data_IF_919834877779
#
_entry.id   IF_919834877779
#
_cell.length_a   1.000
_cell.length_b   1.000
_cell.length_c   1.000
_cell.angle_alpha   90.00
_cell.angle_beta   90.00
_cell.angle_gamma   90.00
#
_symmetry.space_group_name_H-M   'P 1'
#
loop_
_entity.id
_entity.type
_entity.pdbx_description
1 polymer ?
#
# COMPACT_ATOMS: atom_id res chain seq x y z
N UNK A 1 -35.72 -26.19 18.71
CA UNK A 1 -35.26 -25.07 17.55
C UNK A 1 -34.50 -24.25 18.12
N UNK A 2 -34.45 -23.79 19.08
CA UNK A 2 -33.73 -22.27 20.04
C UNK A 2 -31.67 -23.03 19.95
N UNK A 3 -32.00 -24.28 20.54
CA UNK A 3 -30.65 -25.08 20.02
C UNK A 3 -29.81 -24.50 18.49
N UNK A 4 -30.27 -25.13 17.69
CA UNK A 4 -29.79 -24.91 16.78
C UNK A 4 -29.68 -23.13 15.58
N UNK A 5 -30.08 -22.36 16.18
CA UNK A 5 -29.96 -20.78 15.78
C UNK A 5 -28.55 -20.64 16.84
N UNK A 6 -28.55 -20.69 18.02
CA UNK A 6 -27.38 -20.70 18.66
C UNK A 6 -25.95 -21.00 18.43
N UNK A 7 -26.29 -22.04 17.98
CA UNK A 7 -24.36 -22.72 16.79
C UNK A 7 -24.53 -22.22 15.38
N UNK A 8 -25.33 -21.43 15.13
CA UNK A 8 -25.09 -21.14 13.76
C UNK A 8 -24.87 -19.53 14.31
N UNK A 9 -25.06 -18.74 15.11
CA UNK A 9 -24.33 -17.63 15.87
C UNK A 9 -23.25 -17.70 16.08
N UNK A 10 -22.60 -18.73 16.43
CA UNK A 10 -21.52 -19.01 17.30
C UNK A 10 -20.46 -19.04 15.87
N UNK A 11 -20.88 -20.33 15.31
CA UNK A 11 -20.23 -20.12 14.33
C UNK A 11 -19.67 -19.10 12.72
N UNK A 12 -20.33 -18.36 13.08
CA UNK A 12 -20.95 -17.04 12.15
C UNK A 12 -19.88 -15.75 12.39
N UNK A 13 -19.73 -15.99 14.56
CA UNK A 13 -18.63 -15.31 15.16
C UNK A 13 -17.18 -15.50 15.05
N UNK A 14 -17.18 -17.02 14.83
CA UNK A 14 -15.70 -17.79 14.66
C UNK A 14 -15.12 -17.72 13.24
N UNK A 15 -16.18 -17.08 12.03
CA UNK A 15 -15.39 -17.18 10.86
C UNK A 15 -15.40 -15.80 10.49
N UNK A 16 -16.05 -15.10 11.32
CA UNK A 16 -15.78 -13.35 11.77
C UNK A 16 -14.36 -13.15 11.73
N UNK A 17 -14.26 -14.02 13.03
CA UNK A 17 -12.92 -13.72 13.47
C UNK A 17 -11.81 -13.85 13.13
N UNK A 18 -11.92 -14.82 11.76
CA UNK A 18 -11.18 -15.53 11.72
C UNK A 18 -10.65 -14.56 10.23
N UNK A 19 -11.54 -14.49 9.43
CA UNK A 19 -11.37 -13.40 8.52
C UNK A 19 -11.03 -12.03 8.93
N UNK A 20 -11.12 -11.74 10.01
CA UNK A 20 -10.68 -10.73 10.39
C UNK A 20 -9.12 -10.71 10.93
N UNK A 21 -8.32 -11.48 11.36
CA UNK A 21 -7.26 -11.78 11.46
C UNK A 21 -6.41 -12.20 10.17
N UNK A 22 -6.94 -12.68 9.72
CA UNK A 22 -5.98 -13.17 8.34
C UNK A 22 -6.07 -11.70 6.94
N UNK A 23 -6.51 -10.55 6.94
CA UNK A 23 -7.05 -9.42 6.30
C UNK A 23 -5.75 -8.56 6.89
N UNK A 24 -5.79 -8.55 8.51
CA UNK A 24 -4.74 -7.94 9.12
C UNK A 24 -3.00 -8.04 8.59
N UNK A 25 -2.78 -9.71 8.73
CA UNK A 25 -1.62 -10.06 8.09
C UNK A 25 -1.37 -9.97 6.37
N UNK A 26 -2.46 -9.62 5.51
CA UNK A 26 -2.10 -9.88 4.58
C UNK A 26 -1.70 -8.10 4.19
N UNK A 27 -2.23 -7.45 4.90
CA UNK A 27 -1.56 -5.69 4.76
C UNK A 27 -0.73 -5.59 5.39
N UNK A 28 -0.33 -5.78 6.12
CA UNK A 28 0.96 -6.20 7.54
C UNK A 28 2.33 -6.75 6.03
N UNK A 29 1.63 -7.97 5.38
CA UNK A 29 2.62 -8.38 4.58
C UNK A 29 2.66 -7.45 3.32
N UNK A 30 1.68 -6.98 2.44
CA UNK A 30 2.23 -5.93 1.29
C UNK A 30 3.29 -5.50 1.79
N UNK A 31 3.07 -4.44 2.82
CA UNK A 31 3.94 -3.45 3.74
C UNK A 31 5.42 -3.50 3.73
N UNK A 32 5.35 -4.53 4.42
CA UNK A 32 6.86 -5.21 4.41
C UNK A 32 7.46 -5.33 3.04
N UNK A 33 6.58 -6.55 2.62
CA UNK A 33 7.31 -6.40 0.88
C UNK A 33 7.50 -5.35 0.14
N UNK A 34 6.50 -4.24 0.15
CA UNK A 34 6.74 -2.88 -0.29
C UNK A 34 8.31 -2.73 0.10
N UNK A 35 8.07 -2.60 1.22
CA UNK A 35 9.51 -1.54 2.12
C UNK A 35 10.79 -2.58 1.54
N UNK A 36 10.91 -4.15 1.51
CA UNK A 36 11.88 -4.63 1.45
C UNK A 36 12.26 -4.40 -0.19
N UNK A 37 11.54 -4.36 -0.85
CA UNK A 37 11.43 -4.00 -2.62
C UNK A 37 12.08 -2.78 -2.59
N UNK A 38 11.23 -1.24 -2.04
CA UNK A 38 11.94 -0.26 -1.86
C UNK A 38 13.62 -0.06 -1.73
N UNK A 39 14.02 -0.74 -0.45
CA UNK A 39 15.34 -0.69 0.06
C UNK A 39 16.13 -1.36 -1.23
N UNK A 40 15.83 -2.42 -1.85
CA UNK A 40 16.19 -2.99 -2.63
C UNK A 40 16.61 -2.27 -4.13
N UNK A 41 15.67 -1.12 -4.33
CA UNK A 41 16.17 0.01 -5.43
C UNK A 41 16.96 1.25 -4.74
N UNK A 42 16.72 1.54 -3.29
CA UNK A 42 17.63 2.55 -2.90
C UNK A 42 19.18 1.47 -2.76
N UNK A 43 19.12 0.82 -2.64
CA UNK A 43 20.69 0.03 -2.80
C UNK A 43 21.17 -0.14 -4.01
N UNK A 44 20.60 -0.85 -4.65
CA UNK A 44 20.74 -1.60 -6.34
C UNK A 44 20.84 -0.12 -7.15
N UNK A 45 20.91 1.35 -6.71
CA UNK A 45 21.35 2.45 -7.60
C UNK A 45 23.22 2.64 -7.43
N UNK A 46 23.85 2.00 -6.07
CA UNK A 46 24.91 1.98 -6.20
C UNK A 46 25.41 1.01 -7.41
N UNK A 47 24.87 -0.07 -7.48
CA UNK A 47 25.48 -0.54 -8.41
C UNK A 47 25.41 -0.84 -10.22
N UNK A 48 24.37 0.41 -10.24
CA UNK A 48 23.98 0.83 -11.96
C UNK A 48 24.62 2.20 -12.36
N UNK A 49 25.07 2.66 -11.85
CA UNK A 49 25.21 4.62 -12.24
C UNK A 49 26.27 4.62 -12.67
N UNK A 50 26.65 4.19 -13.76
CA UNK A 50 27.97 4.89 -14.84
C UNK A 50 27.09 5.30 -15.85
N UNK A 51 26.31 5.86 -15.30
CA UNK A 51 25.84 7.38 -16.81
C UNK A 51 27.31 8.17 -17.39
N UNK A 52 27.59 7.92 -18.13
CA UNK A 52 29.06 7.95 -19.26
C UNK A 52 28.15 9.15 -20.06
N UNK A 53 27.72 10.33 -19.88
CA UNK A 53 27.81 11.55 -19.55
C UNK A 53 29.01 12.51 -20.04
N UNK A 54 29.49 12.03 -21.05
CA UNK A 54 30.70 13.01 -21.27
C UNK A 54 30.12 14.70 -21.12
N UNK A 55 30.36 15.21 -20.56
CA UNK A 55 30.25 16.84 -20.36
C UNK A 55 31.94 17.62 -20.33
N UNK A 56 32.29 18.08 -21.69
CA UNK A 56 33.73 18.45 -21.28
C UNK A 56 34.02 19.53 -20.04
N UNK A 57 35.13 19.10 -19.75
CA UNK A 57 35.39 19.82 -18.29
C UNK A 57 34.37 19.57 -16.69
N UNK A 58 33.75 18.63 -16.61
CA UNK A 58 32.76 18.05 -15.68
C UNK A 58 33.72 17.43 -14.64
N UNK A 59 33.51 18.01 -13.75
CA UNK A 59 34.07 17.00 -12.71
C UNK A 59 34.35 15.49 -12.68
N UNK A 60 35.36 14.62 -11.52
CA UNK A 60 35.57 13.80 -12.17
C UNK A 60 34.43 12.94 -11.14
N UNK A 61 34.11 13.50 -10.74
CA UNK A 61 32.77 13.03 -9.41
C UNK A 61 31.42 12.93 -9.97
N UNK A 62 30.93 13.74 -11.00
CA UNK A 62 29.65 13.91 -11.85
C UNK A 62 28.96 13.21 -12.56
N UNK A 63 28.21 13.28 -12.41
CA UNK A 63 27.18 11.76 -12.24
C UNK A 63 27.78 10.36 -11.63
N UNK A 64 28.27 10.36 -10.66
CA UNK A 64 29.13 9.53 -10.05
C UNK A 64 28.85 9.00 -9.05
N UNK A 65 27.95 7.77 -8.47
CA UNK A 65 27.26 7.12 -7.52
C UNK A 65 28.44 6.45 -6.61
N UNK A 66 29.49 6.64 -5.98
CA UNK A 66 30.72 6.17 -5.96
C UNK A 66 30.73 5.58 -3.99
N UNK A 67 29.33 6.10 -3.57
CA UNK A 67 29.53 6.06 -1.97
C UNK A 67 28.15 5.38 -1.53
N UNK A 68 28.37 4.24 -0.68
CA UNK A 68 27.90 3.24 -0.46
C UNK A 68 27.00 3.98 0.76
N UNK A 69 26.95 5.05 1.37
CA UNK A 69 26.22 5.85 2.18
C UNK A 69 25.04 6.28 1.71
N UNK A 70 25.44 7.24 0.63
CA UNK A 70 24.60 8.24 0.25
C UNK A 70 23.64 7.59 -1.21
N UNK A 71 22.86 8.58 -1.04
CA UNK A 71 22.05 8.21 -2.60
C UNK A 71 21.95 10.00 -3.50
N UNK A 72 22.41 10.16 -4.52
CA UNK A 72 22.59 11.34 -4.99
C UNK A 72 21.86 11.02 -6.16
N UNK A 73 21.75 12.55 -6.38
CA UNK A 73 21.47 13.30 -7.53
C UNK A 73 22.22 14.72 -8.09
N UNK A 74 22.24 14.94 -9.32
CA UNK A 74 23.28 15.38 -9.87
C UNK A 74 22.45 16.74 -11.00
N UNK A 75 22.75 18.10 -10.84
CA UNK A 75 22.74 18.96 -11.66
C UNK A 75 24.05 19.92 -12.16
N UNK A 76 24.01 20.53 -13.38
CA UNK A 76 24.45 21.14 -13.95
C UNK A 76 23.82 22.49 -14.16
N UNK A 77 24.60 23.86 -14.81
CA UNK A 77 23.93 24.78 -15.64
C UNK A 77 25.49 25.17 -15.98
N UNK A 78 25.71 26.18 -17.26
CA UNK A 78 26.38 27.26 -17.57
C UNK A 78 25.77 28.18 -16.76
N UNK A 79 26.77 28.67 -16.66
CA UNK A 79 26.64 30.49 -16.22
C UNK A 79 27.74 31.06 -15.23
N UNK A 80 27.81 32.13 -14.00
CA UNK A 80 28.34 31.86 -12.99
C UNK A 80 28.62 31.38 -11.85
N UNK A 81 29.40 32.33 -10.81
CA UNK A 81 28.50 31.70 -9.37
C UNK A 81 27.07 31.77 -8.83
N UNK A 82 26.45 32.98 -9.79
CA UNK A 82 25.14 33.33 -9.44
C UNK A 82 24.36 31.94 -9.68
N UNK A 83 24.77 31.18 -10.72
CA UNK A 83 24.08 30.16 -11.35
C UNK A 83 23.91 29.00 -9.16
N UNK A 84 24.70 28.97 -8.89
CA UNK A 84 24.66 27.61 -7.72
C UNK A 84 23.58 27.69 -7.29
N UNK A 85 22.46 28.68 -6.95
CA UNK A 85 21.05 28.19 -5.91
C UNK A 85 20.20 27.74 -7.33
N UNK A 86 20.61 28.17 -8.33
CA UNK A 86 19.44 27.44 -9.80
C UNK A 86 19.76 26.00 -9.49
N UNK A 87 21.38 25.84 -9.48
CA UNK A 87 21.62 24.69 -9.97
C UNK A 87 21.25 23.15 -8.77
N UNK A 88 21.67 23.97 -6.95
CA UNK A 88 21.17 23.25 -6.24
C UNK A 88 19.67 22.95 -6.26
N UNK A 89 18.58 23.76 -6.62
CA UNK A 89 17.39 23.20 -6.86
C UNK A 89 16.81 22.55 -8.12
N UNK A 90 17.59 22.47 -8.95
CA UNK A 90 17.31 21.74 -9.74
C UNK A 90 17.85 20.47 -9.13
N UNK A 91 19.35 19.98 -8.56
CA UNK A 91 19.94 19.00 -8.33
C UNK A 91 18.62 18.16 -7.08
N UNK A 92 18.57 18.93 -6.10
CA UNK A 92 17.15 18.96 -4.78
C UNK A 92 15.71 18.35 -5.92
N UNK A 93 15.26 18.63 -7.14
CA UNK A 93 14.35 18.43 -7.94
C UNK A 93 14.37 16.84 -8.18
N UNK A 94 15.67 16.68 -8.71
CA UNK A 94 16.51 15.78 -9.46
C UNK A 94 16.42 14.14 -8.31
N UNK A 95 16.62 14.67 -6.79
CA UNK A 95 16.47 13.81 -6.06
C UNK A 95 15.43 13.78 -5.97
N UNK A 96 14.00 14.70 -5.60
CA UNK A 96 12.96 13.94 -5.19
C UNK A 96 12.30 13.26 -5.96
N UNK A 97 12.45 13.58 -7.35
CA UNK A 97 12.34 12.46 -8.80
C UNK A 97 12.77 11.33 -8.63
N UNK A 98 14.14 10.93 -8.13
CA UNK A 98 14.92 9.98 -7.65
C UNK A 98 13.95 8.63 -6.76
N UNK A 99 13.43 9.70 -5.86
CA UNK A 99 12.97 9.07 -4.74
C UNK A 99 11.75 8.30 -5.27
N UNK A 100 10.50 9.29 -5.82
CA UNK A 100 9.12 8.72 -6.68
C UNK A 100 9.69 7.57 -7.16
N UNK A 101 10.89 7.91 -8.15
CA UNK A 101 10.99 6.44 -9.39
C UNK A 101 11.11 5.10 -8.14
N UNK A 102 12.13 5.49 -6.84
CA UNK A 102 11.96 4.26 -6.43
C UNK A 102 10.68 3.74 -6.01
N UNK A 103 10.21 4.70 -5.05
CA UNK A 103 8.18 3.93 -4.84
C UNK A 103 7.73 3.47 -5.95
N UNK A 104 7.70 4.10 -7.22
CA UNK A 104 7.15 3.51 -8.12
C UNK A 104 7.16 2.48 -8.92
N UNK A 105 8.73 2.15 -8.85
CA UNK A 105 9.33 0.59 -9.09
C UNK A 105 9.18 -0.31 -8.08
N UNK A 106 9.30 0.17 -6.95
CA UNK A 106 9.00 -1.07 -6.28
C UNK A 106 7.28 -1.61 -6.26
N UNK A 107 6.41 -0.56 -6.06
CA UNK A 107 4.92 -0.35 -6.35
C UNK A 107 4.60 -1.48 -7.87
N UNK A 108 5.00 -1.19 -8.28
CA UNK A 108 5.18 -2.21 -9.70
C UNK A 108 5.78 -3.47 -9.94
N UNK A 109 6.61 -3.72 -9.28
CA UNK A 109 7.25 -4.95 -9.18
C UNK A 109 6.06 -5.81 -8.20
N UNK A 110 5.96 -5.07 -7.21
CA UNK A 110 5.19 -5.34 -6.00
C UNK A 110 3.80 -5.90 -6.76
N UNK A 111 2.86 -5.28 -7.26
CA UNK A 111 1.74 -5.27 -7.87
C UNK A 111 2.00 -6.46 -8.94
N UNK A 112 2.85 -6.25 -9.68
CA UNK A 112 2.88 -7.87 -10.95
C UNK A 112 2.96 -8.78 -10.40
N UNK A 113 4.04 -9.20 -8.82
CA UNK A 113 3.79 -10.56 -8.40
C UNK A 113 2.62 -10.72 -7.85
N UNK A 114 2.14 -9.93 -6.88
CA UNK A 114 0.74 -10.45 -6.23
C UNK A 114 -0.37 -10.25 -6.55
N UNK A 115 -0.71 -9.43 -7.31
CA UNK A 115 -1.67 -7.81 -7.29
C UNK A 115 -2.41 -7.52 -6.20
N UNK A 116 -2.95 -6.72 -5.43
CA UNK A 116 -3.60 -5.85 -4.67
C UNK A 116 -5.38 -6.70 -4.46
N UNK A 117 -5.33 -7.30 -3.73
CA UNK A 117 -6.68 -8.67 -3.30
C UNK A 117 -7.91 -7.91 -2.73
N UNK A 118 -8.11 -6.79 -2.38
CA UNK A 118 -8.84 -6.11 -1.36
C UNK A 118 -8.73 -4.59 -1.52
N UNK A 119 -9.82 -4.13 -0.93
CA UNK A 119 -9.41 -2.37 -1.34
C UNK A 119 -8.41 -2.02 -0.34
N UNK A 120 -8.71 -2.39 0.56
CA UNK A 120 -7.27 -2.07 1.70
C UNK A 120 -5.78 -1.85 1.53
N UNK A 121 -5.60 -3.04 0.99
CA UNK A 121 -4.33 -3.12 -0.40
C UNK A 121 -3.99 -2.41 -1.12
N UNK A 122 -5.55 -1.53 -2.20
CA UNK A 122 -5.32 -1.23 -3.23
C UNK A 122 -4.86 0.46 -2.43
N UNK A 123 -5.81 0.66 -1.07
CA UNK A 123 -5.53 2.24 -0.53
C UNK A 123 -3.91 1.96 0.02
N UNK A 124 -3.41 0.91 -0.02
CA UNK A 124 -2.18 1.01 0.97
C UNK A 124 -1.11 1.47 -0.26
N UNK A 125 -0.84 0.85 -0.97
CA UNK A 125 -0.31 1.08 -2.33
C UNK A 125 -0.76 2.31 -2.80
N UNK A 126 -2.02 3.23 -3.02
CA UNK A 126 -2.20 4.36 -3.34
C UNK A 126 -1.53 5.08 -2.69
N UNK A 127 -1.42 5.54 -1.08
CA UNK A 127 -1.11 6.57 -0.24
C UNK A 127 0.60 6.26 -0.27
N UNK A 128 0.78 4.67 -0.22
CA UNK A 128 2.04 5.17 -0.80
C UNK A 128 3.14 5.55 -1.79
N UNK A 129 2.34 5.43 -2.75
CA UNK A 129 3.09 6.09 -4.07
C UNK A 129 2.53 8.12 -3.91
N UNK A 130 1.49 8.29 -2.89
CA UNK A 130 1.23 9.42 -3.06
C UNK A 130 1.77 10.71 -1.79
N UNK A 131 2.74 9.98 -1.29
CA UNK A 131 3.20 10.48 -0.05
C UNK A 131 3.43 12.54 -0.36
N UNK A 132 2.93 12.92 0.92
CA UNK A 132 2.73 14.21 0.61
C UNK A 132 3.80 14.82 1.27
N UNK A 133 4.69 14.59 1.60
CA UNK A 133 5.32 15.04 3.07
C UNK A 133 6.91 14.19 2.22
N UNK A 134 7.17 13.15 1.18
CA UNK A 134 8.03 13.04 0.42
C UNK A 134 9.21 14.26 0.57
N UNK A 135 8.60 15.40 -0.69
CA UNK A 135 8.83 16.43 -1.14
C UNK A 135 9.78 17.15 -0.03
N UNK A 136 9.27 17.07 1.25
CA UNK A 136 9.71 18.65 2.28
C UNK A 136 10.60 17.48 3.20
N UNK A 137 10.53 16.45 3.01
CA UNK A 137 11.25 15.34 3.48
C UNK A 137 12.90 15.40 2.96
N UNK A 138 12.73 15.10 1.76
CA UNK A 138 14.07 15.15 0.77
C UNK A 138 14.64 16.96 1.07
N UNK A 139 13.63 17.67 0.65
CA UNK A 139 14.10 19.50 1.08
C UNK A 139 15.12 19.13 2.19
N UNK A 140 14.42 18.73 3.41
CA UNK A 140 15.15 18.80 4.92
C UNK A 140 16.21 18.44 5.42
N UNK A 141 16.29 16.82 4.35
CA UNK A 141 17.44 16.10 4.72
C UNK A 141 18.74 15.97 3.87
N UNK A 142 18.42 16.65 2.78
CA UNK A 142 19.44 16.77 1.82
C UNK A 142 20.81 17.48 2.01
N UNK A 143 21.74 16.84 1.68
CA UNK A 143 23.01 17.36 2.12
C UNK A 143 23.83 17.81 0.28
N UNK A 144 24.78 19.31 0.01
CA UNK A 144 25.29 19.32 -1.23
C UNK A 144 26.84 19.36 -0.48
N UNK A 145 26.67 17.60 -1.00
CA UNK A 145 28.14 17.16 -0.84
C UNK A 145 29.28 17.73 -1.76
N UNK A 146 28.66 18.25 -2.75
CA UNK A 146 29.72 18.85 -4.12
C UNK A 146 29.55 19.76 -4.81
N UNK A 147 30.17 21.02 -4.58
CA UNK A 147 29.62 21.94 -5.54
C UNK A 147 31.21 22.62 -6.11
N UNK A 148 30.77 22.43 -7.37
CA UNK A 148 32.02 23.02 -8.62
C UNK A 148 31.77 24.06 -9.31
N UNK A 149 32.05 25.30 -9.78
CA UNK A 149 32.34 26.04 -10.43
C UNK A 149 33.76 26.17 -11.29
N UNK A 150 33.61 26.22 -12.17
CA UNK A 150 34.45 26.12 -13.06
C UNK A 150 34.78 26.95 -13.99
N UNK A 151 35.81 27.78 -13.81
CA UNK A 151 35.32 29.09 -14.71
C UNK A 151 36.12 28.84 -16.30
N UNK A 152 36.83 27.63 -16.43
CA UNK A 152 37.09 27.91 -17.67
C UNK A 152 36.02 27.69 -18.71
N UNK A 153 34.95 26.84 -18.66
CA UNK A 153 33.95 26.32 -18.54
C UNK A 153 32.51 26.68 -18.74
N UNK A 154 33.00 28.06 -17.24
CA UNK A 154 31.90 28.65 -16.96
C UNK A 154 30.60 27.81 -16.68
N UNK A 155 30.42 27.09 -16.18
CA UNK A 155 29.62 26.06 -15.49
C UNK A 155 29.60 25.68 -13.87
N UNK A 156 28.79 25.08 -13.24
CA UNK A 156 28.21 25.03 -12.22
C UNK A 156 27.98 23.95 -11.85
N UNK A 157 28.35 22.71 -11.43
CA UNK A 157 27.79 21.45 -10.83
C UNK A 157 27.60 21.15 -9.41
N UNK A 158 26.30 20.14 -9.21
CA UNK A 158 26.18 20.05 -7.60
C UNK A 158 25.85 18.94 -8.01
N UNK A 159 26.63 17.82 -6.59
CA UNK A 159 26.10 16.56 -6.04
C UNK A 159 25.24 17.37 -4.51
N UNK A 160 23.96 16.62 -4.93
CA UNK A 160 22.68 16.47 -3.79
C UNK A 160 22.66 14.97 -3.29
N UNK A 161 22.51 15.15 -1.92
CA UNK A 161 22.37 13.59 -1.24
C UNK A 161 21.72 13.76 -0.06
N UNK A 162 20.81 12.08 0.01
CA UNK A 162 20.34 11.89 1.20
C UNK A 162 21.39 10.48 1.82
N UNK A 163 21.47 10.08 3.23
CA UNK A 163 21.87 8.93 3.47
C UNK A 163 20.86 8.38 3.69
N UNK A 164 21.19 7.33 3.16
CA UNK A 164 20.47 6.00 2.67
C UNK A 164 19.52 5.25 3.74
N UNK A 165 20.03 5.04 4.84
CA UNK A 165 19.60 4.84 6.08
C UNK A 165 18.32 5.78 6.52
N UNK A 166 18.74 7.39 6.41
CA UNK A 166 17.75 7.93 6.95
C UNK A 166 16.48 7.79 5.65
N UNK A 167 16.32 7.43 4.64
CA UNK A 167 15.37 7.57 3.68
C UNK A 167 14.71 6.33 3.77
N UNK A 168 15.71 5.02 4.05
CA UNK A 168 14.80 4.24 4.27
C UNK A 168 14.32 3.78 5.55
N UNK A 169 14.69 4.60 6.69
CA UNK A 169 13.60 5.06 8.06
C UNK A 169 12.49 5.71 7.89
N UNK A 170 12.45 7.10 6.75
CA UNK A 170 11.50 7.44 6.89
C UNK A 170 10.38 6.99 5.56
N UNK A 171 11.05 5.81 4.59
CA UNK A 171 9.63 5.35 3.79
C UNK A 171 9.30 3.70 4.61
N UNK A 172 9.55 3.83 5.63
CA UNK A 172 9.41 2.25 6.54
C UNK A 172 8.53 2.98 7.76
N UNK A 173 8.22 4.19 8.01
CA UNK A 173 7.59 4.78 9.15
C UNK A 173 6.70 5.43 8.06
N UNK A 174 6.97 5.93 7.16
CA UNK A 174 5.56 6.17 6.43
C UNK A 174 4.63 5.45 5.87
N UNK A 175 4.93 3.70 5.14
CA UNK A 175 4.71 2.51 5.34
C UNK A 175 3.73 1.90 6.92
N UNK A 176 4.34 2.30 7.66
CA UNK A 176 4.01 1.79 9.23
C UNK A 176 2.87 2.92 9.72
N UNK A 177 2.82 3.99 8.94
CA UNK A 177 1.66 4.60 9.51
C UNK A 177 0.18 4.26 8.78
N UNK A 178 0.24 4.65 7.61
CA UNK A 178 -0.40 4.18 6.47
C UNK A 178 -0.97 2.95 6.82
N UNK A 179 -0.24 1.67 7.25
CA UNK A 179 -0.88 0.29 7.48
C UNK A 179 -1.84 0.41 8.78
N UNK A 180 -0.96 1.13 9.75
CA UNK A 180 -1.98 1.65 11.17
C UNK A 180 -2.93 2.26 10.84
N UNK A 181 -3.01 3.23 10.05
CA UNK A 181 -4.81 3.79 9.93
C UNK A 181 -5.72 3.21 9.18
N UNK A 182 -4.96 2.32 8.14
CA UNK A 182 -6.16 1.10 6.99
C UNK A 182 -6.20 0.29 8.55
N UNK A 183 -5.31 -0.12 8.81
CA UNK A 183 -5.96 -0.99 10.29
C UNK A 183 -6.74 -0.76 11.55
N UNK A 184 -6.84 0.82 11.99
CA UNK A 184 -7.51 1.16 13.18
C UNK A 184 -8.80 1.24 12.63
N UNK A 185 -9.18 2.18 11.24
CA UNK A 185 -10.23 1.87 10.48
C UNK A 185 -11.70 0.49 10.43
N UNK A 186 -10.23 -0.40 10.73
CA UNK A 186 -11.21 -1.91 10.63
C UNK A 186 -11.82 -2.04 12.23
N UNK A 187 -10.98 -1.79 13.24
CA UNK A 187 -11.74 -1.75 14.18
C UNK A 187 -12.56 -1.14 14.60
N UNK A 188 -12.90 -0.03 14.27
CA UNK A 188 -13.83 0.90 14.35
C UNK A 188 -15.01 0.32 13.54
N UNK A 189 -14.90 0.39 12.19
CA UNK A 189 -15.69 -0.49 11.36
C UNK A 189 -16.30 -1.77 11.70
N UNK A 190 -15.50 -2.42 12.28
CA UNK A 190 -16.29 -3.70 12.81
C UNK A 190 -16.57 -3.44 14.46
N UNK A 191 -16.70 -2.64 14.61
CA UNK A 191 -17.43 -2.46 16.75
C UNK A 191 -18.56 -0.79 15.49
N UNK A 192 -18.75 -0.63 14.94
CA UNK A 192 -20.08 0.40 13.97
C UNK A 192 -21.03 -0.92 13.68
N UNK A 193 -20.16 -1.99 12.56
CA UNK A 193 -21.18 -3.22 12.34
C UNK A 193 -22.17 -3.87 13.48
N UNK A 194 -21.23 -4.29 14.11
CA UNK A 194 -21.49 -5.20 15.56
C UNK A 194 -22.99 -3.94 16.50
N UNK A 195 -22.79 -2.75 16.43
CA UNK A 195 -23.29 -1.89 16.80
C UNK A 195 -24.83 -1.88 16.23
N UNK A 196 -24.75 -1.35 15.20
CA UNK A 196 -25.86 -1.52 14.41
C UNK A 196 -26.60 -2.89 13.49
N UNK A 197 -26.18 -3.90 14.45
CA UNK A 197 -26.39 -5.06 14.61
C UNK A 197 -27.68 -4.96 15.87
N UNK A 198 -26.80 -4.73 16.83
CA UNK A 198 -27.16 -4.75 18.17
C UNK A 198 -28.81 -3.74 18.24
N UNK A 199 -28.70 -2.56 17.45
CA UNK A 199 -29.64 -1.78 17.14
C UNK A 199 -30.34 -2.11 16.73
N UNK A 200 -30.64 -3.01 15.71
CA UNK A 200 -31.60 -3.58 15.15
C UNK A 200 -32.64 -4.15 16.12
N UNK A 201 -33.94 -3.48 15.97
CA UNK A 201 -35.55 -3.73 16.61
C UNK A 201 -35.65 -5.13 16.77
N UNK A 202 -35.60 -5.87 18.04
CA UNK A 202 -36.54 -7.09 18.15
C UNK A 202 -37.63 -7.35 17.02
N UNK A 203 -37.46 -7.92 16.20
CA UNK A 203 -38.85 -7.93 15.65
C UNK A 203 -39.67 -8.67 16.97
N UNK A 204 -40.90 -7.81 17.03
CA UNK A 204 -41.82 -7.97 18.22
C UNK A 204 -42.57 -9.11 17.25
N UNK A 205 -42.54 -10.59 18.04
CA UNK A 205 -43.56 -11.59 17.78
C UNK A 205 -44.67 -11.48 18.25
N UNK A 206 -45.25 -10.25 18.89
CA UNK A 206 -46.87 -10.49 19.09
C UNK A 206 -47.56 -9.37 18.05
N UNK A 207 -47.09 -9.32 17.12
CA UNK A 207 -48.43 -8.54 15.44
C UNK A 207 -48.98 -10.02 15.66
N UNK A 208 -50.64 -9.77 16.15
CA UNK A 208 -51.81 -10.67 15.83
C UNK A 208 -51.75 -11.27 14.40
N UNK A 209 -51.19 -12.39 13.74
CA UNK A 209 -51.64 -12.53 12.42
C UNK A 209 -53.36 -12.57 12.28
N UNK A 210 -54.15 -11.46 11.97
CA UNK A 210 -54.99 -11.50 10.99
C UNK A 210 -55.37 -13.10 10.44
N UNK A 211 -56.18 -14.27 11.04
CA UNK A 211 -56.52 -15.37 10.66
C UNK A 211 -57.85 -14.99 9.62
N UNK A 212 -57.69 -14.68 8.53
CA UNK A 212 -58.84 -14.64 7.72
C UNK A 212 -59.42 -15.97 7.02
N UNK A 213 -60.19 -16.49 7.94
CA UNK A 213 -61.16 -17.58 7.50
C UNK A 213 -61.90 -17.53 5.98
N UNK A 214 -61.31 -18.74 5.29
CA UNK A 214 -61.78 -19.00 4.34
C UNK A 214 -61.29 -20.43 3.27
N UNK A 215 -62.38 -20.89 3.30
CA UNK A 215 -62.80 -22.11 2.67
C UNK A 215 -62.11 -23.50 3.24
N UNK A 216 -63.31 -23.80 4.11
CA UNK A 216 -63.89 -25.11 4.32
C UNK A 216 -64.02 -25.65 2.47
N UNK A 217 -63.70 -26.39 2.17
CA UNK A 217 -63.78 -27.48 1.43
C UNK A 217 -62.73 -27.99 0.33
N UNK A 218 -62.01 -29.39 0.78
CA UNK A 218 -61.62 -30.11 0.03
C UNK A 218 -61.46 -31.87 0.75
N UNK A 219 -61.87 -32.52 0.70
CA UNK A 219 -61.98 -34.04 0.90
C UNK A 219 -60.80 -34.48 0.14
N UNK A 220 -60.00 -35.26 0.54
CA UNK A 220 -58.87 -36.61 -0.32
C UNK A 220 -58.30 -36.29 -0.95
N UNK A 221 -56.85 -36.84 -1.17
CA UNK A 221 -56.76 -37.61 -1.93
C UNK A 221 -54.49 -37.59 -1.44
N UNK A 222 -54.56 -39.25 -1.37
CA UNK A 222 -53.10 -40.07 -1.06
C UNK A 222 -51.96 -39.46 0.09
N UNK A 223 -51.84 -40.73 0.71
CA UNK A 223 -51.93 -42.03 0.87
C UNK A 223 -51.96 -42.58 0.11
N UNK A 224 -50.90 -42.46 -0.71
CA UNK A 224 -50.09 -43.86 -1.21
C UNK A 224 -48.74 -43.31 -2.26
N UNK A 225 -47.51 -43.78 -1.28
CA UNK A 225 -46.14 -43.83 -1.77
C UNK A 225 -45.28 -44.77 -0.64
N UNK A 226 -45.77 -46.08 -0.47
CA UNK A 226 -44.88 -47.09 -0.75
C UNK A 226 -45.02 -48.40 -1.32
N UNK A 227 -43.88 -47.82 -2.22
CA UNK A 227 -43.55 -49.21 -3.11
C UNK A 227 -42.56 -49.29 -3.73
N UNK A 228 -41.35 -49.76 -3.09
CA UNK A 228 -40.33 -51.11 -3.90
C UNK A 228 -39.61 -50.07 -5.20
N UNK A 229 -38.32 -49.67 -4.80
CA UNK A 229 -37.20 -49.42 -6.43
C UNK A 229 -37.05 -51.66 -5.87
N UNK A 230 -37.14 -51.53 -7.48
CA UNK A 230 -36.43 -52.74 -7.47
C UNK A 230 -35.85 -53.17 -8.92
N UNK A 231 -34.21 -53.22 -9.05
CA UNK A 231 -33.63 -53.19 -10.17
C UNK A 231 -33.46 -54.67 -11.21
N UNK A 232 -33.40 -54.47 -12.65
CA UNK A 232 -32.98 -55.47 -13.19
C UNK A 232 -31.50 -55.49 -13.90
N UNK A 233 -31.42 -56.41 -13.22
CA UNK A 233 -30.19 -56.95 -14.13
C UNK A 233 -30.16 -57.03 -15.58
N UNK A 234 -29.34 -57.21 -16.59
CA UNK A 234 -28.97 -57.99 -17.67
C UNK A 234 -27.65 -57.60 -18.09
#
# INVERSE_FOLDING_TARGET
>A
MLKLLSKHVFLVGIFLILTIHTASAQLLGLALSLGNTLAGYIFDIYLRTENTLDIDGAPDWYLRNDDAEWDCAFSYAPGSLASVEKVKTEATKNLVAQQEQYVHSAIRDEVQRRKPRDEKERQLVEQFRNDPELKNFVTGQRQFLKITYDEDIRAVFVKACLNREIVVAYQKEWLQKITTELSKNRAESAFGELEAHLDQPELDLNTPTEFDSAASKSKNAFEELDQEIGLPND
#
